data_IF_113546948050
#
_entry.id   IF_113546948050
#
_cell.length_a   1.000
_cell.length_b   1.000
_cell.length_c   1.000
_cell.angle_alpha   90.00
_cell.angle_beta   90.00
_cell.angle_gamma   90.00
#
_symmetry.space_group_name_H-M   'P 1'
#
loop_
_entity.id
_entity.type
_entity.pdbx_description
1 polymer ?
#
# COMPACT_ATOMS: atom_id res chain seq x y z
N UNK A 1 32.95 -24.19 41.00
CA UNK A 1 33.58 -23.76 40.66
C UNK A 1 33.49 -23.89 38.84
N UNK A 2 32.47 -22.79 38.29
CA UNK A 2 32.25 -23.06 36.89
C UNK A 2 32.26 -22.04 36.37
N UNK A 3 33.25 -21.31 36.29
CA UNK A 3 33.46 -19.72 35.63
C UNK A 3 34.86 -20.08 34.43
N UNK A 4 34.89 -20.10 33.13
CA UNK A 4 34.17 -18.33 32.77
C UNK A 4 34.57 -19.38 31.03
N UNK A 5 33.66 -19.77 30.32
CA UNK A 5 33.24 -19.63 28.65
C UNK A 5 32.35 -18.80 28.25
N UNK A 6 32.18 -17.81 28.67
CA UNK A 6 31.92 -17.01 28.36
C UNK A 6 32.70 -16.27 26.77
N UNK A 7 33.25 -16.51 25.75
CA UNK A 7 33.82 -16.33 24.65
C UNK A 7 33.17 -15.78 23.50
N UNK A 8 33.16 -14.23 23.44
CA UNK A 8 32.13 -13.53 22.68
C UNK A 8 31.81 -14.33 21.08
N UNK A 9 30.55 -14.09 21.00
CA UNK A 9 30.30 -15.14 19.64
C UNK A 9 29.41 -13.80 19.08
N UNK A 10 29.96 -13.42 18.19
CA UNK A 10 29.69 -12.25 17.18
C UNK A 10 28.25 -11.28 16.38
N UNK A 11 28.05 -10.32 17.24
CA UNK A 11 26.83 -9.68 17.04
C UNK A 11 26.35 -9.48 15.96
N UNK A 12 26.77 -9.63 14.69
CA UNK A 12 27.20 -8.95 13.52
C UNK A 12 25.95 -9.83 12.63
N UNK A 13 24.83 -10.85 13.15
CA UNK A 13 23.65 -11.08 12.55
C UNK A 13 22.48 -9.98 12.54
N UNK A 14 22.71 -9.66 13.83
CA UNK A 14 21.00 -9.09 14.33
C UNK A 14 20.77 -8.18 13.55
N UNK A 15 21.42 -7.38 12.21
CA UNK A 15 21.12 -6.52 11.44
C UNK A 15 20.56 -7.26 10.10
N UNK A 16 21.16 -7.93 9.71
CA UNK A 16 20.56 -8.24 8.30
C UNK A 16 20.50 -9.96 8.08
N UNK A 17 19.22 -10.61 8.16
CA UNK A 17 18.92 -11.87 7.84
C UNK A 17 19.66 -12.43 6.40
N UNK A 18 19.00 -11.64 5.30
CA UNK A 18 19.82 -11.99 4.15
C UNK A 18 21.44 -12.25 4.16
N UNK A 19 22.20 -11.52 4.93
CA UNK A 19 23.50 -11.71 5.32
C UNK A 19 24.41 -12.76 6.02
N UNK A 20 23.12 -12.97 6.93
CA UNK A 20 23.80 -14.61 7.85
C UNK A 20 23.45 -15.95 6.53
N UNK A 21 22.78 -15.79 5.85
CA UNK A 21 22.15 -16.66 4.53
C UNK A 21 23.41 -17.05 4.19
N UNK A 22 23.70 -16.09 3.29
CA UNK A 22 24.94 -15.56 2.33
C UNK A 22 25.87 -15.83 3.47
N UNK A 23 26.51 -16.05 4.58
CA UNK A 23 27.30 -16.08 5.39
C UNK A 23 27.70 -17.84 5.18
N UNK A 24 26.29 -18.60 5.40
CA UNK A 24 25.56 -20.04 5.37
C UNK A 24 26.07 -20.62 4.26
N UNK A 25 25.36 -20.20 3.07
CA UNK A 25 25.51 -20.25 1.69
C UNK A 25 27.57 -20.97 1.64
N UNK A 26 28.51 -19.92 1.74
CA UNK A 26 29.47 -19.79 1.66
C UNK A 26 30.68 -20.26 2.53
N UNK A 27 29.81 -21.06 3.76
CA UNK A 27 30.70 -22.04 4.84
C UNK A 27 29.36 -22.81 5.08
N UNK A 28 29.32 -23.97 4.76
CA UNK A 28 28.34 -25.02 5.70
C UNK A 28 28.12 -25.68 6.54
N UNK A 29 29.67 -25.44 7.26
CA UNK A 29 29.85 -26.17 8.79
C UNK A 29 29.61 -24.67 9.27
N UNK A 30 29.52 -24.08 9.04
CA UNK A 30 29.11 -22.61 9.85
C UNK A 30 27.49 -22.97 10.29
N UNK A 31 27.06 -22.99 9.52
CA UNK A 31 25.31 -23.94 9.90
C UNK A 31 25.42 -24.90 11.27
N UNK A 32 25.82 -25.65 11.78
CA UNK A 32 26.28 -26.42 12.31
C UNK A 32 26.68 -25.33 14.15
N UNK A 33 27.41 -24.44 13.99
CA UNK A 33 27.43 -23.49 14.78
C UNK A 33 26.42 -22.34 15.86
N UNK A 34 26.01 -21.78 14.04
CA UNK A 34 24.24 -21.86 14.57
C UNK A 34 23.45 -21.80 15.50
N UNK A 35 23.35 -20.98 16.69
CA UNK A 35 22.30 -21.17 17.85
C UNK A 35 20.74 -21.52 17.10
N UNK A 36 20.21 -22.35 16.28
CA UNK A 36 18.65 -22.02 15.85
C UNK A 36 18.03 -21.20 16.37
N UNK A 37 17.79 -21.65 18.03
CA UNK A 37 16.69 -21.43 19.22
C UNK A 37 17.07 -19.91 19.54
N UNK A 38 18.05 -19.36 19.62
CA UNK A 38 18.52 -17.95 19.63
C UNK A 38 17.63 -17.40 18.54
N UNK A 39 18.69 -17.41 17.09
CA UNK A 39 18.01 -17.20 15.71
C UNK A 39 16.50 -16.89 15.70
N UNK A 40 15.63 -18.18 15.88
CA UNK A 40 14.05 -18.34 15.59
C UNK A 40 13.82 -16.92 16.89
N UNK A 41 14.31 -17.10 18.36
CA UNK A 41 13.56 -16.40 19.11
C UNK A 41 13.66 -14.75 18.81
N UNK A 42 15.27 -14.45 18.29
CA UNK A 42 15.18 -12.81 17.85
C UNK A 42 14.19 -12.67 16.91
N UNK A 43 13.85 -13.50 15.46
CA UNK A 43 13.38 -13.02 14.76
C UNK A 43 11.70 -12.90 14.96
N UNK A 44 11.13 -13.92 15.91
CA UNK A 44 10.43 -13.89 15.83
C UNK A 44 9.68 -12.79 16.99
N UNK A 45 10.82 -12.43 17.90
CA UNK A 45 10.58 -11.01 19.04
C UNK A 45 10.54 -9.90 17.53
N UNK A 46 11.21 -9.77 16.65
CA UNK A 46 11.83 -8.93 15.52
C UNK A 46 10.14 -8.71 15.19
N UNK A 47 9.62 -9.73 14.30
CA UNK A 47 8.67 -10.08 13.56
C UNK A 47 7.06 -9.25 14.53
N UNK A 48 7.10 -9.13 15.50
CA UNK A 48 6.26 -8.89 16.76
C UNK A 48 6.21 -7.50 16.93
N UNK A 49 7.57 -6.81 16.36
CA UNK A 49 7.60 -5.32 16.74
C UNK A 49 7.46 -4.70 15.70
N UNK A 50 7.97 -5.20 14.42
CA UNK A 50 7.78 -4.68 13.41
C UNK A 50 6.21 -4.68 12.40
N UNK A 51 6.18 -3.18 12.32
CA UNK A 51 4.59 -2.85 11.93
C UNK A 51 4.59 -3.18 10.44
N UNK A 52 5.78 -3.25 9.47
CA UNK A 52 5.57 -3.81 8.23
C UNK A 52 5.45 -5.43 7.75
N UNK A 53 4.59 -5.44 6.99
CA UNK A 53 4.06 -7.01 7.26
C UNK A 53 5.12 -7.69 5.66
N UNK A 54 5.95 -6.48 4.84
CA UNK A 54 6.52 -7.07 3.47
C UNK A 54 7.56 -7.17 4.15
N UNK A 55 8.25 -6.76 5.10
CA UNK A 55 9.63 -6.88 5.50
C UNK A 55 9.74 -8.36 6.44
N UNK A 56 8.63 -8.88 6.98
CA UNK A 56 8.37 -10.60 7.55
C UNK A 56 8.08 -11.44 6.59
N UNK A 57 7.56 -10.89 5.20
CA UNK A 57 7.56 -11.96 4.40
C UNK A 57 8.61 -11.79 3.48
N UNK A 58 9.32 -11.14 3.38
CA UNK A 58 11.02 -11.83 3.12
C UNK A 58 12.28 -12.31 3.64
N UNK A 59 11.88 -12.01 5.10
CA UNK A 59 12.94 -12.80 5.60
C UNK A 59 12.53 -14.22 6.53
N UNK A 60 11.08 -14.54 6.55
CA UNK A 60 10.55 -15.49 7.11
C UNK A 60 11.11 -16.78 5.72
N UNK A 61 10.90 -16.90 4.55
CA UNK A 61 11.81 -17.77 3.48
C UNK A 61 13.36 -17.78 4.19
N UNK A 62 13.93 -16.94 4.45
CA UNK A 62 15.30 -17.23 4.64
C UNK A 62 15.79 -18.15 5.45
N UNK A 63 14.94 -17.66 6.73
CA UNK A 63 15.05 -18.26 7.79
C UNK A 63 14.85 -19.89 7.79
N UNK A 64 13.74 -19.72 7.07
CA UNK A 64 12.86 -21.27 6.56
C UNK A 64 14.37 -22.36 6.41
N UNK A 65 14.81 -21.02 5.31
CA UNK A 65 16.13 -21.87 4.58
C UNK A 65 17.42 -22.52 5.56
N UNK A 66 17.41 -21.80 6.19
CA UNK A 66 18.46 -21.37 6.99
C UNK A 66 18.92 -22.60 8.31
N UNK A 67 17.44 -22.81 8.41
CA UNK A 67 16.90 -23.58 9.58
C UNK A 67 16.94 -25.07 8.69
N UNK A 68 16.28 -25.21 7.84
CA UNK A 68 16.51 -26.67 7.29
C UNK A 68 17.71 -26.70 6.70
N UNK A 69 18.96 -25.41 6.20
CA UNK A 69 20.19 -26.32 5.84
C UNK A 69 20.43 -26.70 7.24
N UNK A 70 20.53 -26.18 8.19
CA UNK A 70 21.38 -26.89 9.53
C UNK A 70 20.59 -28.53 10.00
N UNK A 71 19.33 -28.68 9.70
CA UNK A 71 18.88 -29.84 10.22
C UNK A 71 19.35 -30.94 9.08
N UNK A 72 19.78 -30.47 7.48
CA UNK A 72 20.21 -31.23 6.84
C UNK A 72 21.87 -31.58 6.62
N UNK A 73 22.69 -30.61 7.56
CA UNK A 73 24.16 -30.66 8.30
C UNK A 73 24.37 -31.74 9.23
N UNK A 74 23.13 -31.44 10.31
CA UNK A 74 23.27 -32.44 12.15
C UNK A 74 22.57 -33.81 11.85
N UNK A 75 21.64 -34.10 11.18
CA UNK A 75 20.85 -35.54 10.84
C UNK A 75 21.81 -36.31 9.91
N UNK A 76 21.94 -37.47 10.01
CA UNK A 76 22.29 -38.41 8.86
C UNK A 76 21.06 -38.70 8.42
N UNK A 77 21.68 -38.66 6.56
CA UNK A 77 20.74 -38.45 5.36
C UNK A 77 20.20 -39.75 5.43
N UNK A 78 18.56 -40.30 6.09
CA UNK A 78 17.79 -41.29 5.25
C UNK A 78 17.92 -40.91 3.88
N UNK A 79 17.77 -41.58 2.78
CA UNK A 79 17.77 -41.46 1.16
C UNK A 79 16.23 -41.05 1.37
N UNK A 80 15.99 -39.94 0.19
CA UNK A 80 14.59 -39.46 0.49
C UNK A 80 13.63 -40.18 -0.41
N UNK A 81 12.51 -40.37 0.20
CA UNK A 81 11.40 -40.88 -0.80
C UNK A 81 11.27 -39.30 -1.22
N UNK A 82 10.91 -39.52 -2.84
CA UNK A 82 10.82 -38.42 -3.70
C UNK A 82 9.41 -37.17 -3.27
N UNK A 83 9.60 -36.65 -2.63
CA UNK A 83 9.42 -35.21 -2.27
C UNK A 83 9.16 -34.62 -3.74
N UNK A 84 8.63 -34.08 -4.36
CA UNK A 84 8.88 -33.01 -5.52
C UNK A 84 9.75 -31.86 -5.27
N UNK A 85 10.85 -32.33 -5.31
CA UNK A 85 11.73 -30.95 -5.55
C UNK A 85 10.84 -29.91 -6.56
N UNK A 86 10.81 -29.15 -5.72
CA UNK A 86 10.38 -27.67 -6.22
C UNK A 86 12.04 -27.06 -6.70
N UNK A 87 12.76 -27.93 -6.99
CA UNK A 87 14.35 -26.97 -8.04
C UNK A 87 13.59 -25.55 -7.99
N UNK A 88 14.13 -24.95 -6.87
CA UNK A 88 14.27 -23.58 -7.60
C UNK A 88 15.69 -23.10 -8.46
N UNK A 89 15.53 -23.34 -9.95
CA UNK A 89 16.30 -23.31 -10.63
C UNK A 89 17.90 -22.51 -10.39
N UNK A 90 18.57 -23.17 -9.78
CA UNK A 90 20.03 -22.75 -9.54
C UNK A 90 20.75 -22.32 -11.27
N UNK A 91 20.07 -21.45 -11.48
CA UNK A 91 20.84 -20.33 -12.53
C UNK A 91 21.61 -19.83 -11.80
N UNK A 92 22.87 -20.35 -11.84
CA UNK A 92 24.35 -19.78 -12.23
C UNK A 92 24.11 -19.21 -13.65
N UNK A 93 23.04 -18.43 -13.72
CA UNK A 93 23.19 -17.63 -14.86
C UNK A 93 24.57 -16.42 -14.38
N UNK A 94 25.62 -16.64 -15.71
CA UNK A 94 26.45 -16.02 -15.80
C UNK A 94 25.96 -14.42 -16.17
N UNK A 95 25.61 -13.65 -15.28
CA UNK A 95 24.61 -12.36 -15.76
C UNK A 95 26.03 -11.61 -16.18
N UNK A 96 27.00 -12.10 -17.00
CA UNK A 96 28.34 -11.24 -17.89
C UNK A 96 27.83 -10.63 -18.61
N UNK A 97 26.23 -10.63 -19.25
CA UNK A 97 25.90 -10.51 -20.32
C UNK A 97 24.91 -8.92 -19.72
N UNK A 98 24.55 -8.82 -18.28
CA UNK A 98 23.43 -8.35 -17.87
C UNK A 98 24.13 -7.13 -17.81
N UNK A 99 25.56 -6.73 -17.42
CA UNK A 99 25.62 -5.47 -17.48
C UNK A 99 26.16 -4.72 -18.89
N UNK A 100 26.63 -5.34 -19.62
CA UNK A 100 26.44 -5.06 -21.46
C UNK A 100 25.35 -4.33 -21.92
N UNK A 101 24.10 -5.31 -21.68
CA UNK A 101 22.88 -5.15 -21.86
C UNK A 101 21.97 -3.84 -21.34
N UNK A 102 22.28 -4.03 -20.20
CA UNK A 102 22.43 -2.99 -19.22
C UNK A 102 22.60 -1.51 -19.91
N UNK A 103 23.80 -1.14 -19.85
CA UNK A 103 24.72 -0.42 -20.25
C UNK A 103 24.17 0.08 -22.29
N UNK A 104 23.77 -1.02 -22.81
CA UNK A 104 23.04 -0.88 -24.07
C UNK A 104 22.01 -0.04 -24.68
N UNK A 105 21.22 -0.34 -23.32
CA UNK A 105 19.65 0.29 -23.01
C UNK A 105 19.73 1.68 -22.51
N UNK A 106 20.57 1.78 -21.77
CA UNK A 106 20.78 3.16 -20.99
C UNK A 106 21.82 4.01 -21.99
N UNK A 107 22.37 3.69 -22.99
CA UNK A 107 22.83 4.57 -24.29
C UNK A 107 21.38 4.48 -25.20
N UNK A 108 21.16 4.03 -25.50
CA UNK A 108 19.44 4.16 -26.15
C UNK A 108 18.62 4.80 -25.48
N UNK A 109 17.98 4.96 -24.32
CA UNK A 109 17.84 5.50 -23.59
C UNK A 109 18.07 6.73 -23.57
N UNK A 110 19.41 7.54 -23.30
CA UNK A 110 19.83 8.57 -23.10
C UNK A 110 20.04 9.64 -24.83
N UNK A 111 20.26 8.15 -25.96
CA UNK A 111 20.01 9.07 -27.57
C UNK A 111 18.27 9.67 -27.26
N UNK A 112 17.28 8.77 -26.99
CA UNK A 112 16.09 8.96 -27.35
C UNK A 112 15.07 9.94 -26.06
N UNK A 113 15.78 9.99 -25.70
CA UNK A 113 15.92 11.87 -24.88
C UNK A 113 15.81 12.77 -25.05
N UNK A 114 17.58 13.16 -25.98
CA UNK A 114 17.82 13.91 -26.83
C UNK A 114 15.76 14.34 -27.71
N UNK A 115 15.31 13.53 -28.11
CA UNK A 115 13.96 13.78 -28.81
C UNK A 115 13.30 14.44 -27.83
N UNK A 116 13.01 15.13 -27.64
CA UNK A 116 11.76 15.73 -27.49
C UNK A 116 9.98 15.94 -28.24
N UNK A 117 9.74 14.96 -28.11
CA UNK A 117 8.19 14.99 -29.31
C UNK A 117 7.43 15.96 -28.35
N UNK A 118 7.06 16.65 -28.87
CA UNK A 118 5.88 17.50 -28.53
C UNK A 118 4.37 16.49 -28.19
N UNK A 119 4.52 17.33 -26.36
CA UNK A 119 2.63 16.68 -26.06
C UNK A 119 1.68 16.52 -27.06
N UNK A 120 0.91 15.15 -27.11
CA UNK A 120 -0.15 15.02 -28.15
C UNK A 120 -0.80 16.12 -27.55
N UNK A 121 -1.13 17.16 -27.97
CA UNK A 121 -2.50 17.66 -27.79
C UNK A 121 -3.83 17.54 -27.76
N UNK A 122 -4.38 17.10 -26.85
CA UNK A 122 -5.92 16.86 -26.77
C UNK A 122 -6.89 17.96 -27.32
N UNK A 123 -6.33 17.69 -28.49
CA UNK A 123 -7.70 18.45 -29.43
C UNK A 123 -8.96 17.69 -28.87
N UNK A 124 -10.13 18.74 -27.98
CA UNK A 124 -10.93 18.61 -28.23
C UNK A 124 -11.69 17.44 -29.04
N UNK A 125 -12.27 16.66 -28.97
CA UNK A 125 -12.57 15.28 -29.80
C UNK A 125 -13.41 15.76 -30.76
N UNK A 126 -12.93 15.12 -32.06
CA UNK A 126 -14.20 15.43 -33.43
C UNK A 126 -15.21 14.05 -32.97
N UNK A 127 -16.64 14.33 -33.14
CA UNK A 127 -17.91 13.63 -33.19
C UNK A 127 -17.12 12.41 -33.38
N UNK A 128 -17.07 11.26 -32.72
CA UNK A 128 -16.54 9.56 -33.20
C UNK A 128 -16.73 9.04 -34.35
N UNK A 129 -15.11 9.06 -34.61
CA UNK A 129 -14.72 8.52 -36.06
C UNK A 129 -14.30 7.29 -34.84
N UNK A 130 -14.89 6.12 -35.84
CA UNK A 130 -14.06 4.72 -35.41
C UNK A 130 -12.42 4.69 -35.48
N UNK A 131 -11.64 3.95 -34.88
CA UNK A 131 -10.41 4.16 -35.44
C UNK A 131 -10.07 2.45 -36.29
N UNK A 132 -9.80 3.06 -37.22
CA UNK A 132 -9.39 2.28 -38.63
C UNK A 132 -8.46 1.19 -38.08
N UNK A 133 -7.96 -0.03 -38.09
CA UNK A 133 -7.43 -1.25 -38.00
C UNK A 133 -7.45 -1.31 -36.22
N UNK A 134 -7.84 -0.95 -35.50
CA UNK A 134 -7.91 -1.49 -34.17
C UNK A 134 -8.17 -2.75 -34.00
N UNK A 135 -7.36 -3.59 -33.04
CA UNK A 135 -7.07 -4.97 -33.10
C UNK A 135 -6.97 -5.06 -32.08
N UNK A 136 -7.54 -6.23 -30.91
CA UNK A 136 -7.50 -6.52 -29.76
C UNK A 136 -6.31 -6.39 -29.11
N UNK A 137 -4.88 -6.84 -30.08
CA UNK A 137 -3.53 -6.79 -29.51
C UNK A 137 -2.98 -5.44 -29.48
N UNK A 138 -3.06 -4.19 -30.51
CA UNK A 138 -3.17 -2.75 -30.66
C UNK A 138 -3.52 -2.62 -29.47
N UNK A 139 -4.85 -2.30 -28.96
CA UNK A 139 -5.30 -2.02 -27.73
C UNK A 139 -5.18 -2.22 -26.60
N UNK A 140 -4.30 -3.95 -26.06
CA UNK A 140 -3.72 -4.17 -24.99
C UNK A 140 -2.26 -3.18 -25.21
N UNK A 141 -1.48 -3.68 -26.19
CA UNK A 141 -0.48 -2.87 -26.42
C UNK A 141 -0.30 -1.14 -26.00
N UNK A 142 -1.15 -0.34 -26.53
CA UNK A 142 -1.37 0.60 -26.35
C UNK A 142 -1.79 1.28 -24.74
N UNK A 143 -2.60 0.17 -23.83
CA UNK A 143 -3.53 0.14 -22.58
C UNK A 143 -2.25 0.95 -21.62
N UNK A 144 -0.83 0.08 -21.33
CA UNK A 144 0.31 1.03 -20.69
C UNK A 144 0.60 2.32 -20.97
N UNK A 145 0.78 2.40 -22.62
CA UNK A 145 1.27 3.76 -22.49
C UNK A 145 -0.32 5.02 -22.90
N UNK A 146 -1.34 4.56 -22.45
CA UNK A 146 -2.28 5.06 -21.60
C UNK A 146 -2.29 5.55 -20.52
N UNK A 147 -1.39 4.84 -19.67
CA UNK A 147 -1.30 5.40 -18.36
C UNK A 147 0.00 6.76 -18.45
N UNK A 148 -1.00 7.73 -19.25
CA UNK A 148 -0.13 9.18 -18.59
C UNK A 148 0.18 8.96 -16.98
N UNK A 149 1.33 9.43 -17.06
CA UNK A 149 1.74 9.44 -15.67
C UNK A 149 0.97 9.82 -15.23
N UNK A 150 0.09 9.91 -14.18
CA UNK A 150 -0.89 10.84 -13.57
C UNK A 150 -0.53 12.02 -13.02
N UNK A 151 -0.84 13.07 -13.97
CA UNK A 151 -0.66 14.30 -14.42
C UNK A 151 -0.91 14.69 -12.50
N UNK A 152 0.43 14.43 -12.03
CA UNK A 152 0.37 14.67 -10.31
C UNK A 152 -0.45 15.20 -9.99
N UNK A 153 -1.76 14.06 -9.50
CA UNK A 153 -3.59 15.24 -9.46
C UNK A 153 -2.69 15.97 -8.23
N UNK A 154 -3.17 17.50 -8.90
CA UNK A 154 -2.29 18.19 -7.83
C UNK A 154 -2.95 18.06 -6.37
N UNK A 155 -2.40 17.46 -5.41
CA UNK A 155 -2.59 17.38 -4.09
C UNK A 155 -3.33 18.20 -3.86
N UNK A 156 -4.30 17.92 -3.80
CA UNK A 156 -5.82 18.78 -3.30
C UNK A 156 -5.69 19.00 -1.95
N UNK A 157 -4.83 19.68 -1.56
CA UNK A 157 -4.65 20.00 -0.30
C UNK A 157 -5.54 20.76 0.60
N UNK A 158 -6.17 19.57 1.13
CA UNK A 158 -7.59 19.71 1.51
C UNK A 158 -7.54 20.62 2.30
N UNK A 159 -7.18 22.12 2.29
CA UNK A 159 -6.89 22.78 3.32
C UNK A 159 -8.00 22.55 4.28
N UNK A 160 -7.70 22.16 5.85
CA UNK A 160 -8.45 22.11 6.66
C UNK A 160 -9.60 23.23 6.42
N UNK A 161 -11.03 22.62 6.43
CA UNK A 161 -11.80 23.66 6.60
C UNK A 161 -12.22 24.16 7.53
N UNK A 162 -11.34 25.76 7.20
CA UNK A 162 -11.72 26.40 8.51
C UNK A 162 -12.81 27.09 9.19
N UNK A 163 -13.77 25.89 9.10
CA UNK A 163 -15.41 25.97 9.85
C UNK A 163 -14.97 25.17 10.72
N UNK A 164 -14.88 25.00 11.89
CA UNK A 164 -14.78 23.90 12.96
C UNK A 164 -16.41 23.32 12.87
N UNK A 165 -16.46 22.11 13.06
CA UNK A 165 -17.97 21.77 13.15
C UNK A 165 -19.42 22.56 13.87
N UNK A 166 -18.78 22.79 14.94
CA UNK A 166 -19.26 23.39 16.41
C UNK A 166 -19.69 24.78 15.19
N UNK A 167 -19.02 25.95 14.91
CA UNK A 167 -20.02 26.66 14.01
C UNK A 167 -21.19 26.59 12.94
N UNK A 168 -20.70 25.43 12.01
CA UNK A 168 -21.72 24.77 11.07
C UNK A 168 -23.26 24.45 12.22
N UNK A 169 -22.83 24.03 13.08
CA UNK A 169 -24.23 23.51 13.63
C UNK A 169 -24.76 25.06 14.34
N UNK A 170 -24.13 25.97 15.03
CA UNK A 170 -24.75 27.13 15.35
C UNK A 170 -25.25 28.30 13.99
N UNK A 171 -24.87 27.91 12.96
CA UNK A 171 -25.41 28.35 11.96
C UNK A 171 -26.44 27.58 11.30
N UNK A 172 -26.49 26.01 11.38
CA UNK A 172 -27.57 25.38 11.51
C UNK A 172 -28.67 25.66 12.58
N UNK A 173 -28.64 25.54 13.70
CA UNK A 173 -29.39 25.72 14.48
C UNK A 173 -30.26 27.23 13.88
N UNK A 174 -29.24 28.41 13.98
CA UNK A 174 -29.38 29.73 13.53
C UNK A 174 -30.81 29.79 12.70
N UNK A 175 -30.44 28.92 11.69
CA UNK A 175 -31.17 29.09 10.52
C UNK A 175 -32.87 28.27 10.92
N UNK A 176 -32.72 27.42 11.21
CA UNK A 176 -33.43 26.53 11.31
C UNK A 176 -34.60 27.12 12.27
N UNK A 177 -34.14 27.94 13.49
CA UNK A 177 -35.14 28.55 14.20
C UNK A 177 -35.67 29.68 13.59
N UNK A 178 -35.24 29.86 12.57
CA UNK A 178 -35.82 31.38 11.59
C UNK A 178 -36.86 30.41 10.34
N UNK A 179 -37.24 29.66 10.50
CA UNK A 179 -38.00 29.10 10.04
C UNK A 179 -38.91 28.18 11.51
N UNK A 180 -40.53 28.72 11.35
CA UNK A 180 -41.25 27.95 12.06
C UNK A 180 -42.30 26.81 12.16
N UNK A 181 -41.14 25.83 11.03
CA UNK A 181 -42.19 24.56 10.51
C UNK A 181 -41.18 23.62 10.03
N UNK A 182 -41.41 22.47 9.88
CA UNK A 182 -40.51 21.63 9.18
C UNK A 182 -40.08 22.02 8.44
N UNK A 183 -38.81 21.93 8.10
CA UNK A 183 -37.44 22.28 6.86
C UNK A 183 -37.11 20.98 6.35
N UNK A 184 -37.32 20.94 4.95
CA UNK A 184 -36.51 19.58 3.91
C UNK A 184 -35.13 20.36 4.50
N UNK A 185 -34.12 19.04 4.32
CA UNK A 185 -32.85 19.41 4.63
C UNK A 185 -32.38 20.14 3.33
N UNK A 186 -32.53 19.91 1.93
CA UNK A 186 -32.65 20.60 1.14
C UNK A 186 -32.15 21.97 0.80
N UNK A 187 -32.93 23.13 1.79
CA UNK A 187 -32.86 24.41 2.16
C UNK A 187 -32.22 24.63 3.30
N UNK A 188 -31.48 23.79 3.69
CA UNK A 188 -30.48 23.71 5.03
C UNK A 188 -28.98 24.01 4.26
N UNK A 189 -28.78 23.57 3.44
CA UNK A 189 -27.33 23.48 2.03
C UNK A 189 -27.67 24.63 1.55
N UNK A 190 -26.38 25.52 1.37
CA UNK A 190 -26.16 26.54 0.54
C UNK A 190 -25.54 26.41 -0.82
N UNK A 191 -24.54 25.73 -0.99
CA UNK A 191 -24.23 25.46 -2.20
C UNK A 191 -24.27 23.81 -2.62
N UNK A 192 -24.55 23.46 -3.45
CA UNK A 192 -24.36 22.00 -4.31
C UNK A 192 -23.37 21.63 -3.41
N UNK A 193 -22.38 21.79 -3.59
CA UNK A 193 -21.18 21.54 -3.24
C UNK A 193 -20.83 20.28 -2.08
N UNK A 194 -20.23 19.07 -2.91
CA UNK A 194 -20.59 17.75 -2.30
C UNK A 194 -20.03 17.72 -0.59
N UNK A 195 -18.51 18.86 -0.70
CA UNK A 195 -18.35 19.07 1.06
C UNK A 195 -19.35 19.99 1.78
N UNK A 196 -20.43 20.78 1.00
CA UNK A 196 -21.23 21.46 2.19
C UNK A 196 -22.43 20.51 2.86
N UNK A 197 -22.36 19.44 1.55
CA UNK A 197 -23.27 18.76 1.58
C UNK A 197 -23.35 17.63 2.79
N UNK A 198 -21.97 17.44 2.97
CA UNK A 198 -21.58 16.45 3.88
C UNK A 198 -21.49 16.92 5.59
N UNK A 199 -20.74 17.89 5.09
CA UNK A 199 -20.65 18.70 6.57
C UNK A 199 -22.06 19.29 6.97
N UNK A 200 -22.79 19.86 6.46
CA UNK A 200 -24.13 20.34 6.78
C UNK A 200 -24.88 18.79 7.71
N UNK A 201 -24.84 17.69 6.86
CA UNK A 201 -25.25 16.25 7.16
C UNK A 201 -24.76 15.99 8.38
N UNK A 202 -23.31 16.05 8.47
CA UNK A 202 -22.55 15.66 9.59
C UNK A 202 -23.64 16.62 10.80
N UNK A 203 -23.34 17.98 10.55
CA UNK A 203 -23.71 18.97 11.68
C UNK A 203 -25.25 18.40 12.23
N UNK A 204 -25.93 18.17 11.10
CA UNK A 204 -27.70 17.49 11.40
C UNK A 204 -27.63 16.68 12.41
N UNK A 205 -26.72 15.19 11.73
CA UNK A 205 -26.57 14.16 13.26
C UNK A 205 -26.11 14.59 14.09
N UNK A 206 -25.61 15.06 14.56
CA UNK A 206 -24.52 15.75 15.54
C UNK A 206 -26.15 16.41 16.62
N UNK A 207 -26.68 17.33 15.78
CA UNK A 207 -27.45 18.07 16.99
C UNK A 207 -28.77 16.70 17.04
N UNK A 208 -29.22 16.45 16.12
CA UNK A 208 -30.45 15.10 16.30
C UNK A 208 -29.59 14.24 17.40
N UNK A 209 -28.08 13.76 17.37
CA UNK A 209 -27.89 12.63 18.35
C UNK A 209 -28.13 13.49 19.92
N UNK A 210 -27.90 14.90 19.86
CA UNK A 210 -27.69 15.84 21.08
C UNK A 210 -29.53 16.17 21.61
N UNK A 211 -30.50 15.42 20.79
CA UNK A 211 -32.00 15.90 20.93
C UNK A 211 -32.17 17.42 20.82
N UNK A 212 -31.49 17.86 20.07
CA UNK A 212 -31.64 19.51 19.96
C UNK A 212 -32.64 19.72 18.91
N UNK A 213 -32.67 18.89 17.38
CA UNK A 213 -33.14 18.53 16.31
C UNK A 213 -33.95 17.04 16.25
N UNK A 214 -35.24 17.42 16.04
CA UNK A 214 -36.07 16.41 15.06
C UNK A 214 -35.82 16.25 13.98
N UNK A 215 -35.62 14.72 13.16
CA UNK A 215 -35.71 14.60 11.68
C UNK A 215 -36.32 13.26 11.65
N UNK A 216 -37.34 13.86 10.69
CA UNK A 216 -38.41 12.59 10.32
C UNK A 216 -37.92 12.12 8.66
N UNK A 217 -37.85 10.43 8.27
CA UNK A 217 -37.92 10.54 6.94
C UNK A 217 -38.60 9.42 6.43
N UNK A 218 -39.98 9.36 5.58
CA UNK A 218 -41.29 8.69 5.42
C UNK A 218 -40.85 7.58 4.89
N UNK A 219 -39.94 7.22 4.63
CA UNK A 219 -39.45 5.85 3.72
C UNK A 219 -37.91 6.66 3.07
N UNK A 220 -36.85 4.94 3.00
CA UNK A 220 -36.19 5.24 2.23
C UNK A 220 -36.02 6.06 1.04
N UNK A 221 -34.60 6.75 1.07
CA UNK A 221 -34.82 7.58 0.74
C UNK A 221 -35.75 9.00 -0.08
N UNK A 222 -36.58 9.40 0.68
CA UNK A 222 -37.43 10.24 0.72
C UNK A 222 -36.56 11.62 1.55
N UNK A 223 -37.32 12.67 1.01
CA UNK A 223 -37.00 13.61 1.74
C UNK A 223 -36.57 13.63 3.24
N UNK A 224 -35.51 14.57 3.45
CA UNK A 224 -35.39 14.40 5.14
C UNK A 224 -35.98 15.59 5.79
N UNK A 225 -36.86 16.05 6.70
CA UNK A 225 -37.55 16.90 7.23
C UNK A 225 -37.05 17.25 8.83
N UNK A 226 -37.00 18.50 8.63
CA UNK A 226 -36.50 18.89 10.04
C UNK A 226 -36.97 19.37 10.66
N UNK A 227 -37.15 19.57 12.29
CA UNK A 227 -37.65 20.24 12.87
C UNK A 227 -37.03 20.84 13.89
N UNK A 228 -37.03 21.90 15.35
CA UNK A 228 -37.00 21.80 16.11
C UNK A 228 -37.18 20.61 17.74
N UNK A 229 -35.80 20.55 18.01
CA UNK A 229 -35.84 19.52 18.93
C UNK A 229 -36.96 20.13 20.28
N UNK A 230 -38.32 19.61 21.14
CA UNK A 230 -39.11 19.93 21.90
C UNK A 230 -38.21 19.30 23.89
#
# INVERSE_FOLDING_TARGET
MISSEQQDLDPGWEENVQALALKVRRRPLFARELRLLQLVRFLSERWRTVSDLQTVSEEAPVTAWIIRRKSDVVLPQVEPENEPEVLEPVEEHDEAWIEPATMALQQLWHSAQAFYSRPVSLQSAHPYRPIKGATVWKLAWSWPRLHVPKSSIPERVVTAENDPLEVRMDQFMRRLRSYERPVPFELMVNAHQPSEVVTTFLAMVHLWHRQEVQVEQPGAFDPIWISLGG
#
